data_IF_207923252118
#
_entry.id   IF_207923252118
#
_cell.length_a   1.000
_cell.length_b   1.000
_cell.length_c   1.000
_cell.angle_alpha   90.00
_cell.angle_beta   90.00
_cell.angle_gamma   90.00
#
_symmetry.space_group_name_H-M   'P 1'
#
loop_
_entity.id
_entity.type
_entity.pdbx_description
1 polymer ?
#
# COMPACT_ATOMS: atom_id res chain seq x y z
N UNK A 1 -10.74 1.59 -0.73
CA UNK A 1 -9.38 1.72 -0.28
C UNK A 1 -8.21 2.81 -1.10
N UNK A 2 -8.03 3.82 -0.30
CA UNK A 2 -7.19 5.05 -1.23
C UNK A 2 -6.04 4.88 -0.87
N UNK A 3 -5.17 4.93 -2.09
CA UNK A 3 -3.68 4.41 -1.49
C UNK A 3 -2.49 5.31 -1.80
N UNK A 4 -1.95 6.24 -0.50
CA UNK A 4 -1.14 7.34 -0.67
C UNK A 4 0.37 6.89 -0.34
N UNK A 5 1.38 7.34 -2.10
CA UNK A 5 2.82 7.55 -1.36
C UNK A 5 3.47 8.31 -0.67
N UNK A 6 2.29 9.60 -0.48
CA UNK A 6 2.91 10.88 0.21
C UNK A 6 2.83 10.39 1.56
N UNK A 7 2.87 11.21 2.52
CA UNK A 7 3.17 11.15 3.85
C UNK A 7 2.11 12.30 4.12
N UNK A 8 1.82 13.29 3.17
CA UNK A 8 0.97 14.38 3.49
C UNK A 8 -0.54 14.27 3.20
N UNK A 9 -1.64 14.29 3.52
CA UNK A 9 -2.66 14.22 3.25
C UNK A 9 -3.13 15.83 2.53
N UNK A 10 -4.15 15.41 1.44
CA UNK A 10 -4.51 16.98 0.86
C UNK A 10 -5.09 17.32 2.21
N UNK A 11 -5.78 19.06 2.06
CA UNK A 11 -5.78 19.75 2.87
C UNK A 11 -6.99 19.95 3.92
N UNK A 12 -8.09 18.96 2.68
CA UNK A 12 -9.14 18.85 3.00
C UNK A 12 -9.34 17.51 3.70
N UNK A 13 -8.60 16.64 3.79
CA UNK A 13 -8.58 15.35 4.66
C UNK A 13 -8.36 15.26 5.86
N UNK A 14 -8.92 14.60 6.98
CA UNK A 14 -8.82 14.58 8.18
C UNK A 14 -8.05 13.29 8.29
N UNK A 15 -7.21 12.91 9.00
CA UNK A 15 -6.71 11.66 9.57
C UNK A 15 -7.66 11.58 10.95
N UNK A 16 -8.25 10.51 11.34
CA UNK A 16 -8.94 10.09 12.56
C UNK A 16 -8.71 8.49 13.40
N UNK A 17 -7.42 8.01 12.25
CA UNK A 17 -7.61 6.69 13.31
C UNK A 17 -5.91 5.97 12.15
N UNK A 18 -4.71 5.82 12.56
CA UNK A 18 -3.88 5.14 12.37
C UNK A 18 -4.30 3.73 12.78
N UNK A 19 -4.10 2.31 12.44
CA UNK A 19 -3.59 1.33 12.58
C UNK A 19 -2.43 0.80 11.90
N UNK A 20 -2.16 -0.61 12.72
CA UNK A 20 -0.30 -1.36 12.61
C UNK A 20 -0.20 -1.24 11.09
N UNK A 21 0.89 -0.75 10.70
CA UNK A 21 1.61 -0.82 9.14
C UNK A 21 1.09 -2.53 9.01
N UNK A 22 1.30 -2.54 7.99
CA UNK A 22 1.01 -3.53 6.75
C UNK A 22 2.60 -3.84 5.86
N UNK A 23 2.60 -5.01 5.31
CA UNK A 23 4.02 -5.05 4.13
C UNK A 23 3.35 -6.33 3.95
N UNK A 24 4.13 -6.39 2.32
CA UNK A 24 4.04 -7.32 1.61
C UNK A 24 5.26 -7.44 0.69
N UNK A 25 5.91 -8.94 1.18
CA UNK A 25 7.13 -9.46 0.25
C UNK A 25 6.64 -10.65 -0.42
N UNK A 26 7.38 -10.03 -2.25
CA UNK A 26 7.09 -10.79 -3.37
C UNK A 26 8.36 -11.51 -3.99
N UNK A 27 8.92 -12.92 -3.93
CA UNK A 27 9.45 -13.01 -5.10
C UNK A 27 8.71 -13.04 -6.41
N UNK A 28 9.71 -12.69 -7.34
CA UNK A 28 9.07 -12.78 -8.73
C UNK A 28 10.25 -13.29 -9.69
N UNK A 29 10.16 -14.06 -10.85
CA UNK A 29 11.19 -14.18 -11.83
C UNK A 29 11.11 -13.23 -12.72
N UNK A 30 12.69 -12.34 -13.27
CA UNK A 30 12.70 -11.25 -13.83
C UNK A 30 11.89 -11.73 -15.35
N UNK A 31 10.72 -11.92 -15.71
CA UNK A 31 10.48 -12.03 -16.47
C UNK A 31 9.83 -10.61 -17.44
N UNK A 32 8.93 -10.49 -18.47
CA UNK A 32 8.00 -9.81 -18.58
C UNK A 32 6.81 -9.23 -18.06
N UNK A 33 6.31 -10.62 -16.78
CA UNK A 33 5.24 -9.93 -15.81
C UNK A 33 5.32 -9.16 -14.64
N UNK A 34 6.12 -8.68 -14.57
CA UNK A 34 7.05 -7.82 -13.65
C UNK A 34 5.38 -6.42 -12.85
N UNK A 35 4.99 -5.91 -14.33
CA UNK A 35 3.94 -5.19 -13.73
C UNK A 35 2.37 -5.41 -13.00
N UNK A 36 2.60 -6.85 -13.51
CA UNK A 36 1.16 -7.98 -12.99
C UNK A 36 1.48 -8.36 -11.71
N UNK A 37 2.88 -8.70 -11.03
CA UNK A 37 2.95 -8.74 -10.16
C UNK A 37 3.41 -7.68 -8.95
N UNK A 38 3.82 -6.25 -9.59
CA UNK A 38 3.56 -5.22 -9.00
C UNK A 38 2.04 -4.60 -8.41
N UNK A 39 1.09 -5.17 -9.38
CA UNK A 39 0.08 -4.62 -9.01
C UNK A 39 -0.51 -5.93 -7.62
N UNK A 40 -0.46 -6.67 -8.37
CA UNK A 40 -1.00 -8.14 -7.45
C UNK A 40 -0.09 -8.00 -5.54
N UNK A 41 0.92 -7.11 -5.79
CA UNK A 41 1.48 -6.82 -4.54
C UNK A 41 0.45 -5.70 -3.58
N UNK A 42 0.11 -4.71 -4.48
CA UNK A 42 -0.76 -3.56 -4.18
C UNK A 42 -2.12 -4.05 -3.63
N UNK A 43 -2.66 -4.57 -4.40
CA UNK A 43 -3.92 -5.72 -4.32
C UNK A 43 -3.77 -6.78 -2.72
N UNK A 44 -2.67 -7.35 -2.80
CA UNK A 44 -2.56 -7.94 -1.06
C UNK A 44 -2.26 -7.22 -0.17
N UNK A 45 -1.96 -5.82 -0.31
CA UNK A 45 -1.02 -5.11 1.01
C UNK A 45 -2.31 -4.20 1.08
N UNK A 46 -3.55 -3.91 0.12
CA UNK A 46 -4.66 -3.46 0.56
C UNK A 46 -5.63 -4.59 1.12
N UNK A 47 -5.46 -5.48 0.90
CA UNK A 47 -6.44 -6.95 1.31
C UNK A 47 -6.03 -7.09 2.89
N UNK A 48 -4.68 -7.32 3.34
CA UNK A 48 -4.29 -7.01 4.70
C UNK A 48 -4.20 -5.93 5.38
N UNK A 49 -4.54 -4.78 4.86
CA UNK A 49 -5.28 -3.74 5.38
C UNK A 49 -6.14 -3.68 6.94
N UNK A 50 -6.09 -3.47 8.05
CA UNK A 50 -7.40 -3.14 8.97
C UNK A 50 -8.84 -2.54 8.25
N UNK A 51 -9.69 -3.58 8.41
CA UNK A 51 -10.88 -3.68 7.86
C UNK A 51 -11.55 -2.15 7.78
N UNK A 52 -11.21 -1.77 8.98
CA UNK A 52 -11.66 -0.05 9.30
C UNK A 52 -11.34 0.78 8.38
N UNK A 53 -9.84 0.26 7.93
CA UNK A 53 -9.26 1.56 6.60
C UNK A 53 -10.01 1.49 5.82
N UNK A 54 -9.78 3.30 5.50
CA UNK A 54 -9.93 3.49 4.36
C UNK A 54 -9.48 3.56 3.35
N UNK A 55 -8.18 4.37 4.01
CA UNK A 55 -6.73 4.77 3.29
C UNK A 55 -5.58 3.90 3.80
N UNK A 56 -4.75 3.37 2.89
CA UNK A 56 -2.99 3.00 3.10
C UNK A 56 -2.07 4.55 2.64
N UNK A 57 -1.31 5.10 3.97
CA UNK A 57 -0.44 6.22 3.84
C UNK A 57 0.59 6.08 3.57
N UNK A 58 2.02 6.48 3.49
CA UNK A 58 3.66 6.46 3.17
C UNK A 58 3.37 4.87 2.56
N UNK A 59 2.82 4.66 1.48
CA UNK A 59 2.97 3.18 0.92
C UNK A 59 4.49 3.56 -0.05
N UNK A 60 5.50 2.88 0.83
CA UNK A 60 6.48 2.85 0.18
C UNK A 60 6.30 1.05 -0.77
N UNK A 61 7.51 1.40 -1.58
CA UNK A 61 8.13 0.50 -2.63
C UNK A 61 9.70 0.11 -2.46
N UNK A 62 10.00 -1.05 -2.46
CA UNK A 62 11.38 -1.55 -2.86
C UNK A 62 11.49 -2.84 -3.67
N UNK A 63 12.47 -2.85 -4.56
CA UNK A 63 13.13 -4.18 -5.18
C UNK A 63 14.51 -4.13 -5.49
N UNK A 64 14.70 -5.12 -5.10
CA UNK A 64 16.59 -5.80 -5.38
C UNK A 64 16.35 -7.36 -5.68
N UNK A 65 16.93 -6.79 -7.07
CA UNK A 65 17.27 -8.25 -7.93
C UNK A 65 18.64 -8.87 -7.04
N UNK A 66 18.18 -10.48 -6.81
CA UNK A 66 18.98 -11.16 -6.59
C UNK A 66 19.36 -12.48 -7.88
N UNK A 67 20.87 -12.92 -7.47
CA UNK A 67 21.03 -14.22 -8.80
C UNK A 67 21.47 -15.17 -7.89
N UNK A 68 20.29 -16.12 -8.02
CA UNK A 68 20.69 -17.04 -6.98
C UNK A 68 20.54 -18.21 -8.16
N UNK A 69 21.10 -18.13 -9.22
CA UNK A 69 20.81 -19.06 -10.42
C UNK A 69 19.73 -18.50 -12.01
N UNK A 70 19.09 -18.07 -11.20
CA UNK A 70 17.55 -17.35 -12.10
C UNK A 70 17.71 -15.81 -11.06
N UNK A 71 17.86 -14.86 -12.18
CA UNK A 71 17.17 -13.51 -12.19
C UNK A 71 16.07 -13.32 -11.17
N UNK A 72 15.86 -13.02 -10.03
CA UNK A 72 14.75 -13.17 -9.16
C UNK A 72 14.77 -11.26 -8.81
N UNK A 73 14.06 -10.66 -8.47
CA UNK A 73 12.99 -9.85 -8.23
C UNK A 73 12.20 -10.06 -6.73
N UNK A 74 13.03 -9.44 -5.65
CA UNK A 74 12.23 -9.18 -4.29
C UNK A 74 11.06 -7.66 -4.58
N UNK A 75 9.92 -7.83 -4.23
CA UNK A 75 9.77 -6.46 -4.29
C UNK A 75 9.18 -6.74 -2.52
N UNK A 76 9.19 -5.38 -2.17
CA UNK A 76 8.84 -5.57 -0.73
C UNK A 76 7.86 -3.87 -1.21
N UNK A 77 6.23 -4.44 -0.17
CA UNK A 77 5.54 -2.81 0.16
C UNK A 77 5.76 -2.61 1.07
N UNK A 78 5.15 -1.41 1.94
CA UNK A 78 5.09 -1.42 3.13
C UNK A 78 4.07 0.19 3.00
N UNK A 79 2.92 0.28 4.08
CA UNK A 79 1.61 1.39 4.43
C UNK A 79 1.43 1.20 5.75
N UNK A 80 1.02 2.40 5.88
CA UNK A 80 0.11 2.36 7.29
C UNK A 80 -1.47 2.47 6.69
N UNK A 81 -2.34 1.66 7.05
CA UNK A 81 -3.93 1.42 7.10
C UNK A 81 -4.18 2.86 8.05
N UNK A 82 -5.16 3.62 7.65
CA UNK A 82 -5.95 4.45 8.40
C UNK A 82 -7.26 4.93 8.20
N UNK A 83 -7.77 5.62 8.80
CA UNK A 83 -9.00 6.00 8.55
C UNK A 83 -8.90 7.23 8.29
N UNK A 84 -9.59 7.80 6.99
CA UNK A 84 -9.68 9.44 6.53
C UNK A 84 -10.77 10.22 6.76
N UNK A 85 -11.35 11.26 6.57
CA UNK A 85 -12.37 11.93 6.81
C UNK A 85 -12.33 12.84 5.77
N UNK A 86 -13.18 13.56 4.48
CA UNK A 86 -13.13 14.65 4.13
C UNK A 86 -14.08 15.63 4.76
N UNK A 87 -13.02 16.79 5.38
CA UNK A 87 -13.66 18.06 6.32
C UNK A 87 -15.14 18.59 5.22
N UNK A 88 -15.93 18.31 5.99
CA UNK A 88 -17.41 18.79 5.36
C UNK A 88 -18.33 17.92 4.91
N UNK A 89 -17.99 16.37 5.47
CA UNK A 89 -19.04 15.38 4.89
C UNK A 89 -19.61 15.76 6.17
N UNK A 90 -20.80 16.32 6.68
CA UNK A 90 -21.91 15.71 8.03
C UNK A 90 -22.73 14.62 7.78
N UNK A 91 -22.54 13.66 8.20
CA UNK A 91 -23.42 12.63 8.21
C UNK A 91 -24.65 13.26 8.33
N UNK A 92 -25.55 13.04 7.23
CA UNK A 92 -26.85 13.80 6.95
C UNK A 92 -27.85 12.75 7.97
N UNK A 93 -28.42 13.31 8.99
CA UNK A 93 -29.58 12.91 9.02
C UNK A 93 -30.80 12.57 8.43
#
# INVERSE_FOLDING_TARGET
MHVFTTQVLPADVRLVRLFSMVHVVRRVPISDQIGAAMGACIDQLCSTAHEDANALIGVSFSALVTNEGEQIMVLAYAGTPALLEVAGQVDGD
#
